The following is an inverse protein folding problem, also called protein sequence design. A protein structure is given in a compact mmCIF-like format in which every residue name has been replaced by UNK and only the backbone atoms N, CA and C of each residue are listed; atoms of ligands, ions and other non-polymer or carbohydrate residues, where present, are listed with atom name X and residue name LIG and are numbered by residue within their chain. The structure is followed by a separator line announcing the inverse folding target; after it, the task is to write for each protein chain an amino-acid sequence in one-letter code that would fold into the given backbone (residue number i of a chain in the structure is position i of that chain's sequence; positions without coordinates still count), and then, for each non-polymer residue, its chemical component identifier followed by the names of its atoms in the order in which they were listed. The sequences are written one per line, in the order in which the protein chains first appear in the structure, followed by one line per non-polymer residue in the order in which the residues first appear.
data_IF_971095241017
#
_entry.id   IF_971095241017
#
_cell.length_a   1.000
_cell.length_b   1.000
_cell.length_c   1.000
_cell.angle_alpha   90.00
_cell.angle_beta   90.00
_cell.angle_gamma   90.00
#
_symmetry.space_group_name_H-M   'P 1'
#
loop_
_entity.id
_entity.type
_entity.pdbx_description
1 polymer ?
#
# COMPACT_ATOMS: atom_id res chain seq x y z
N UNK A 1 0.34 -13.62 12.91
CA UNK A 1 0.73 -13.01 11.68
C UNK A 1 1.78 -12.92 11.44
N UNK A 2 2.71 -13.91 10.82
CA UNK A 2 3.50 -13.57 9.94
C UNK A 2 4.10 -12.45 8.73
N UNK A 3 5.10 -12.02 8.67
CA UNK A 3 5.28 -11.35 7.57
C UNK A 3 4.79 -10.98 6.57
N UNK A 4 4.92 -12.56 6.01
CA UNK A 4 4.62 -12.88 4.54
C UNK A 4 3.02 -12.56 4.65
N UNK A 5 2.30 -13.23 5.47
CA UNK A 5 0.96 -12.96 5.97
C UNK A 5 0.57 -11.38 5.64
N UNK A 6 1.49 -10.94 6.21
CA UNK A 6 1.28 -9.28 6.36
C UNK A 6 1.20 -8.89 5.12
N UNK A 7 1.86 -9.16 4.17
CA UNK A 7 2.44 -8.55 2.78
C UNK A 7 1.65 -9.18 1.70
N UNK A 8 0.65 -10.33 1.75
CA UNK A 8 -0.56 -11.05 1.57
C UNK A 8 -1.62 -9.91 1.53
N UNK A 9 -1.68 -9.23 2.87
CA UNK A 9 -2.91 -8.73 2.92
C UNK A 9 -2.73 -7.45 2.43
N UNK A 10 -1.39 -6.43 2.61
CA UNK A 10 -1.57 -5.66 1.94
C UNK A 10 -1.55 -5.55 0.50
N UNK A 11 -1.07 -6.69 -0.47
CA UNK A 11 -1.17 -6.80 -2.15
C UNK A 11 -2.99 -6.87 -1.96
N UNK A 12 -3.69 -7.67 -1.33
CA UNK A 12 -4.94 -7.60 -1.37
C UNK A 12 -5.38 -6.41 -1.55
N UNK A 13 -5.34 -5.48 -0.90
CA UNK A 13 -6.04 -4.48 -0.10
C UNK A 13 -5.34 -3.52 -1.67
N UNK A 14 -4.04 -3.47 -1.63
CA UNK A 14 -3.45 -2.61 -3.17
C UNK A 14 -4.19 -3.01 -3.86
N UNK A 15 -4.55 -4.05 -4.35
CA UNK A 15 -5.33 -4.76 -5.86
C UNK A 15 -6.83 -4.30 -5.86
N UNK A 16 -7.20 -4.26 -4.82
CA UNK A 16 -8.52 -3.80 -4.66
C UNK A 16 -8.89 -2.33 -4.59
N UNK A 17 -8.22 -1.64 -4.12
CA UNK A 17 -7.61 -0.04 -4.52
C UNK A 17 -7.72 0.24 -5.35
N UNK A 18 -6.65 -0.87 -6.60
CA UNK A 18 -5.89 -0.91 -8.12
C UNK A 18 -7.46 -1.15 -9.40
N UNK A 19 -8.14 -1.79 -8.61
CA UNK A 19 -9.48 -2.33 -9.14
C UNK A 19 -10.99 -1.65 -8.95
N UNK A 20 -10.50 -0.56 -8.52
CA UNK A 20 -12.10 0.74 -8.04
C UNK A 20 -11.60 1.83 -8.48
N UNK A 21 -12.45 2.88 -8.09
CA UNK A 21 -12.54 4.16 -8.93
C UNK A 21 -11.77 4.64 -9.93
N UNK A 22 -10.51 5.71 -9.21
CA UNK A 22 -9.82 5.87 -10.41
C UNK A 22 -8.69 5.28 -10.44
N UNK A 23 -8.43 3.61 -9.77
CA UNK A 23 -7.36 2.91 -10.24
C UNK A 23 -6.32 2.96 -10.05
N UNK A 24 -6.06 3.90 -8.82
CA UNK A 24 -4.65 3.77 -8.10
C UNK A 24 -3.97 3.07 -8.02
N UNK A 25 -2.58 2.82 -7.64
CA UNK A 25 -1.49 1.80 -7.79
C UNK A 25 -1.56 0.76 -9.25
N UNK A 26 -3.00 1.08 -10.33
CA UNK A 26 -2.56 0.04 -11.40
C UNK A 26 -2.35 1.03 -12.79
N UNK A 27 -1.66 0.18 -13.42
CA UNK A 27 -1.02 0.67 -14.87
C UNK A 27 -1.78 -0.17 -15.92
N UNK A 28 -3.32 0.32 -16.71
CA UNK A 28 -3.97 -0.11 -17.65
C UNK A 28 -3.12 0.11 -18.82
N UNK A 29 -2.22 0.53 -19.19
CA UNK A 29 -1.78 -0.05 -20.16
C UNK A 29 -1.21 -1.38 -20.45
N UNK A 30 -0.47 -1.45 -19.37
CA UNK A 30 0.41 -3.03 -19.26
C UNK A 30 0.11 -3.97 -18.13
N UNK A 31 -1.48 -3.52 -17.95
CA UNK A 31 -2.42 -5.04 -16.93
C UNK A 31 -1.05 -4.81 -15.51
N UNK A 32 -0.81 -4.05 -15.53
CA UNK A 32 0.49 -3.74 -14.56
C UNK A 32 -0.57 -3.34 -12.90
N UNK A 33 0.15 -4.01 -11.53
CA UNK A 33 -0.59 -3.27 -10.26
C UNK A 33 0.84 -3.33 -9.16
N UNK A 34 0.96 -1.95 -8.59
CA UNK A 34 2.19 -2.15 -7.89
C UNK A 34 1.80 -3.15 -6.49
N UNK A 35 2.75 -3.46 -5.79
CA UNK A 35 3.07 -4.77 -4.56
C UNK A 35 4.23 -4.38 -4.15
N UNK A 36 4.02 -5.18 -2.74
CA UNK A 36 5.14 -5.68 -2.18
C UNK A 36 5.70 -7.10 -2.14
N UNK A 37 6.74 -7.50 -1.93
CA UNK A 37 7.40 -8.30 -2.06
C UNK A 37 8.27 -8.54 -0.86
N UNK A 38 8.71 -9.83 -0.40
CA UNK A 38 9.59 -9.58 0.55
C UNK A 38 11.30 -10.42 0.38
N UNK A 39 12.40 -10.55 0.19
CA UNK A 39 13.26 -11.21 0.35
C UNK A 39 13.63 -11.89 1.45
N UNK A 40 14.15 -12.84 1.49
CA UNK A 40 14.49 -13.62 2.79
C UNK A 40 15.27 -12.23 3.86
N UNK A 41 14.98 -12.90 4.87
CA UNK A 41 15.54 -11.42 6.12
C UNK A 41 14.83 -9.61 6.12
N UNK A 42 15.09 -9.51 6.61
CA UNK A 42 14.28 -8.06 7.03
C UNK A 42 13.92 -6.96 5.95
N UNK A 43 14.42 -7.15 4.75
CA UNK A 43 14.01 -6.52 3.62
C UNK A 43 12.65 -6.48 2.98
N UNK A 44 11.94 -5.80 2.95
CA UNK A 44 10.43 -5.51 1.67
C UNK A 44 10.98 -4.30 0.24
N UNK A 45 10.17 -5.09 -0.55
CA UNK A 45 10.38 -4.35 -1.80
C UNK A 45 9.02 -3.52 -2.30
N UNK A 46 8.91 -2.46 -2.19
CA UNK A 46 7.64 -1.80 -3.00
C UNK A 46 7.90 -2.00 -4.53
N UNK A 47 7.21 -2.85 -5.68
CA UNK A 47 7.64 -2.89 -7.20
C UNK A 47 6.34 -1.89 -7.83
N UNK A 48 7.01 -0.55 -8.14
CA UNK A 48 6.48 0.16 -8.70
C UNK A 48 5.44 0.04 -10.29
N UNK A 49 4.59 0.15 -9.84
CA UNK A 49 3.46 -0.22 -11.28
C UNK A 49 3.94 0.30 -12.68
N UNK A 50 4.91 1.35 -12.90
CA UNK A 50 5.27 2.02 -14.20
C UNK A 50 6.69 1.86 -14.39
N UNK A 51 7.17 1.88 -13.51
CA UNK A 51 8.79 1.73 -13.65
C UNK A 51 9.39 0.55 -13.54
N UNK A 52 8.47 -0.66 -13.02
CA UNK A 52 8.90 -1.74 -12.07
C UNK A 52 10.22 -1.35 -11.27
N UNK A 53 10.41 -0.57 -10.47
CA UNK A 53 11.77 -0.24 -9.74
C UNK A 53 11.31 -1.04 -8.28
N UNK A 54 12.34 -1.48 -8.27
CA UNK A 54 12.50 -2.43 -6.66
C UNK A 54 12.55 -1.18 -5.82
N UNK A 55 11.79 -0.73 -5.15
CA UNK A 55 12.22 0.26 -3.85
C UNK A 55 12.57 -0.62 -2.87
N UNK A 56 13.07 0.13 -2.28
CA UNK A 56 13.67 -0.97 -0.69
C UNK A 56 13.08 -0.18 0.45
N UNK A 57 12.47 -1.20 1.35
CA UNK A 57 11.67 -0.46 2.41
C UNK A 57 12.17 -0.90 4.06
N UNK A 58 12.64 0.03 4.76
CA UNK A 58 13.06 -0.47 5.84
C UNK A 58 12.51 -0.45 7.51
N UNK A 59 12.81 -1.23 8.76
CA UNK A 59 11.64 -1.78 9.25
C UNK A 59 11.88 0.20 10.10
N UNK A 60 12.43 0.88 10.29
CA UNK A 60 12.76 2.02 11.18
C UNK A 60 12.47 3.04 9.86
N UNK A 61 13.30 3.20 8.98
CA UNK A 61 12.82 4.32 8.13
C UNK A 61 11.51 4.72 7.80
N UNK A 62 11.64 6.28 7.69
CA UNK A 62 10.08 6.92 7.48
C UNK A 62 10.20 7.69 6.21
N UNK A 63 11.62 7.63 5.32
CA UNK A 63 11.74 8.17 4.03
C UNK A 63 12.07 7.28 3.47
N UNK A 64 11.69 7.17 2.23
CA UNK A 64 12.46 6.33 1.18
C UNK A 64 13.78 7.39 0.95
N UNK A 65 14.86 5.94 0.19
CA UNK A 65 15.60 6.90 -0.07
C UNK A 65 16.09 7.85 -0.95
N UNK A 66 16.75 8.97 -0.67
CA UNK A 66 16.90 9.82 -2.05
C UNK A 66 16.55 9.62 -3.45
N UNK A 67 17.29 8.47 -3.99
CA UNK A 67 17.70 7.96 -5.15
C UNK A 67 16.38 7.49 -5.73
N UNK A 68 15.27 6.70 -5.06
CA UNK A 68 14.16 6.13 -4.93
C UNK A 68 13.07 7.31 -5.38
N UNK A 69 13.03 8.89 -4.66
CA UNK A 69 11.32 9.36 -4.83
C UNK A 69 11.86 9.95 -6.38
N UNK A 70 12.61 10.15 -6.93
CA UNK A 70 12.08 10.37 -8.77
C UNK A 70 11.65 8.75 -9.18
N UNK A 71 11.76 7.54 -8.90
CA UNK A 71 11.31 6.37 -9.04
C UNK A 71 9.79 5.72 -8.64
N UNK A 72 9.27 6.67 -7.63
CA UNK A 72 7.91 6.37 -6.87
C UNK A 72 6.84 7.12 -7.42
N UNK A 73 5.87 6.55 -8.23
CA UNK A 73 5.06 7.10 -9.53
C UNK A 73 3.57 7.97 -9.20
N UNK A 74 3.19 7.11 -7.55
CA UNK A 74 2.07 7.46 -7.42
C UNK A 74 1.79 8.78 -6.49
N UNK A 75 2.53 9.33 -6.25
CA UNK A 75 2.52 11.04 -5.87
C UNK A 75 2.30 11.09 -4.42
N UNK A 76 2.94 12.13 -3.35
CA UNK A 76 3.61 12.11 -2.11
C UNK A 76 1.86 11.81 -1.30
N UNK A 77 0.75 11.49 -2.05
CA UNK A 77 -0.55 12.01 -0.60
C UNK A 77 -0.46 9.99 -0.77
N UNK A 78 0.20 8.84 -1.84
CA UNK A 78 0.21 7.71 -1.74
C UNK A 78 1.51 7.11 -0.71
N UNK A 79 2.20 7.99 -1.55
CA UNK A 79 3.70 7.79 -0.30
C UNK A 79 3.47 7.53 1.22
N UNK A 80 2.57 8.40 1.96
CA UNK A 80 2.09 7.99 2.96
C UNK A 80 1.37 7.14 3.41
N UNK A 81 0.18 6.44 2.73
CA UNK A 81 0.06 5.10 2.47
C UNK A 81 0.64 3.66 2.54
N UNK A 82 1.57 3.75 1.28
CA UNK A 82 2.59 2.80 1.12
C UNK A 82 3.39 2.81 2.75
N UNK A 83 3.68 3.81 2.84
CA UNK A 83 4.82 3.56 4.38
C UNK A 83 4.23 3.23 5.45
N UNK A 84 2.47 3.36 5.63
CA UNK A 84 1.63 2.82 6.51
C UNK A 84 1.52 1.32 6.20
N UNK A 85 1.24 0.97 5.02
CA UNK A 85 1.71 -0.71 4.50
C UNK A 85 2.88 -1.12 5.37
N UNK A 86 4.41 -0.65 4.70
CA UNK A 86 5.25 -1.16 5.25
C UNK A 86 5.60 -1.39 6.70
N UNK A 87 4.82 -0.21 7.42
CA UNK A 87 4.91 -0.23 8.86
C UNK A 87 4.19 -1.25 9.77
N UNK A 88 2.98 -1.66 8.73
CA UNK A 88 1.75 -3.05 9.41
C UNK A 88 2.49 -4.29 8.86
N UNK A 89 3.27 -3.96 7.57
CA UNK A 89 3.89 -5.52 7.48
C UNK A 89 5.01 -5.75 8.51
N UNK A 90 5.93 -5.00 8.93
CA UNK A 90 6.61 -5.31 10.11
C UNK A 90 6.16 -5.15 11.25
N UNK A 91 5.09 -5.69 11.44
CA UNK A 91 4.11 -5.56 12.98
C UNK A 91 3.63 -4.67 13.60
N UNK A 92 4.05 -3.47 12.90
CA UNK A 92 3.60 -2.03 13.88
C UNK A 92 2.28 -1.98 13.37
N UNK A 93 1.49 -2.17 14.34
CA UNK A 93 0.07 -1.52 14.92
C UNK A 93 -0.38 -0.46 14.44
N UNK A 94 -1.62 -0.27 13.77
CA UNK A 94 -1.81 0.69 13.02
C UNK A 94 -3.06 1.58 13.72
N UNK A 95 -2.92 2.39 14.50
CA UNK A 95 -4.26 3.20 15.15
C UNK A 95 -4.97 4.21 14.41
N UNK A 96 -4.28 4.77 13.69
CA UNK A 96 -4.65 6.06 12.90
C UNK A 96 -4.34 5.85 11.52
N UNK A 97 -5.31 5.35 10.70
CA UNK A 97 -4.84 4.77 9.01
C UNK A 97 -4.93 5.84 8.52
N UNK A 98 -4.02 5.86 7.59
CA UNK A 98 -3.78 7.15 6.20
C UNK A 98 -5.24 6.40 5.35
N UNK A 99 -5.49 5.42 5.15
CA UNK A 99 -6.73 4.44 4.45
C UNK A 99 -8.12 4.82 5.04
N UNK A 100 -8.10 5.68 6.23
CA UNK A 100 -9.61 6.68 6.80
C UNK A 100 -9.34 7.77 6.71
N UNK A 101 -8.40 8.44 6.02
CA UNK A 101 -8.31 10.04 6.00
C UNK A 101 -7.93 10.53 4.58
N UNK A 102 -7.53 9.77 3.89
CA UNK A 102 -7.39 9.76 2.38
C UNK A 102 -8.33 9.47 1.71
N UNK A 103 -9.12 9.00 2.17
CA UNK A 103 -10.16 8.33 1.26
C UNK A 103 -11.35 9.35 0.84
N UNK A 104 -11.12 10.56 1.66
CA UNK A 104 -11.91 11.87 0.67
C UNK A 104 -11.10 12.28 -0.27
N UNK A 105 -10.04 12.37 0.07
CA UNK A 105 -8.99 13.02 -0.89
C UNK A 105 -8.97 12.06 -2.52
N UNK A 106 -9.24 11.26 -2.97
CA UNK A 106 -9.06 10.42 -3.91
C UNK A 106 -9.92 10.36 -4.82
N UNK A 107 -11.01 11.01 -4.40
CA UNK A 107 -12.72 11.34 -5.29
C UNK A 107 -13.05 10.07 -5.52
N UNK A 108 -12.95 9.56 -4.98
CA UNK A 108 -13.30 7.48 -5.20
C UNK A 108 -15.16 7.80 -4.65
N UNK A 109 -16.09 6.82 -5.35
CA UNK A 109 -17.38 6.96 -5.09
C UNK A 109 -17.41 6.57 -3.85
N UNK A 110 -18.08 6.61 -2.71
CA UNK A 110 -18.55 6.13 -1.57
C UNK A 110 -18.69 4.45 -1.12
N UNK A 111 -19.04 4.30 -2.00
CA UNK A 111 -19.46 2.66 -2.13
C UNK A 111 -17.94 1.69 -2.52
N UNK A 112 -16.93 2.34 -3.64
CA UNK A 112 -15.63 1.96 -3.61
C UNK A 112 -14.86 2.00 -1.99
N UNK A 113 -14.90 3.30 -1.32
CA UNK A 113 -14.43 3.34 -1.07
C UNK A 113 -14.97 2.48 0.61
N UNK A 114 -15.73 2.15 0.78
CA UNK A 114 -16.97 1.55 2.23
C UNK A 114 -16.22 0.18 1.93
N UNK A 115 -16.51 0.00 0.47
CA UNK A 115 -15.45 -1.87 0.22
C UNK A 115 -13.93 -1.83 0.43
N UNK A 116 -13.25 -1.39 0.11
CA UNK A 116 -11.59 -1.06 0.55
C UNK A 116 -11.62 -0.87 2.25
N UNK A 117 -12.40 -0.19 2.83
CA UNK A 117 -12.40 -0.12 3.84
C UNK A 117 -12.78 -1.46 4.90
N UNK A 118 -13.57 -2.03 4.07
CA UNK A 118 -14.57 -3.13 4.74
C UNK A 118 -13.55 -4.52 4.49
N UNK A 119 -12.96 -4.34 3.36
CA UNK A 119 -11.65 -5.11 2.87
C UNK A 119 -10.49 -5.58 4.11
N UNK A 120 -10.08 -4.28 4.13
CA UNK A 120 -8.90 -3.88 5.43
C UNK A 120 -9.30 -4.27 6.65
N UNK A 121 -10.41 -3.89 7.04
CA UNK A 121 -11.09 -4.67 8.54
C UNK A 121 -10.99 -6.45 8.06
N UNK A 122 -11.75 -7.27 7.39
CA UNK A 122 -11.72 -8.37 7.12
C UNK A 122 -10.01 -8.94 6.98
N UNK A 123 -9.70 -8.58 6.83
CA UNK A 123 -8.24 -9.02 6.32
C UNK A 123 -7.44 -8.51 7.72
N UNK A 124 -7.94 -7.83 8.86
CA UNK A 124 -6.79 -7.62 9.86
C UNK A 124 -6.19 -6.71 9.63
N UNK A 125 -6.26 -5.72 9.15
CA UNK A 125 -5.23 -4.66 8.65
C UNK A 125 -5.51 -3.52 9.38
N UNK A 126 -6.88 -3.30 9.26
CA UNK A 126 -7.53 -2.29 10.40
C UNK A 126 -8.32 -2.91 11.46
N UNK A 127 -7.82 -2.47 12.72
CA UNK A 127 -8.78 -2.95 13.95
C UNK A 127 -10.65 -2.26 13.53
N UNK A 128 -11.16 -3.44 13.85
CA UNK A 128 -12.57 -2.84 13.81
C UNK A 128 -13.00 -1.90 14.92
N UNK A 129 -14.08 -0.97 15.22
CA UNK A 129 -14.63 -0.39 16.04
C UNK A 129 -15.48 -1.98 16.45
#
# INVERSE_FOLDING_TARGET
MDKQERIQIVNKIISEIANRGRKLFSYAEENRTAYFASTEGQRIYYIDRYTEAKIPFFKYSRKLPERYYTRFCEGDSLLGLVLEFKDFIFGKEIEKSYLKWTYEYWGYPEEDMKAIVKLAKELGYLKGE
#
